data_IF_711549221618
#
_entry.id   IF_711549221618
#
_cell.length_a   1.000
_cell.length_b   1.000
_cell.length_c   1.000
_cell.angle_alpha   90.00
_cell.angle_beta   90.00
_cell.angle_gamma   90.00
#
_symmetry.space_group_name_H-M   'P 1'
#
loop_
_entity.id
_entity.type
_entity.pdbx_description
1 polymer ?
#
# COMPACT_ATOMS: atom_id res chain seq x y z
N UNK A 1 16.98 30.61 43.21
CA UNK A 1 16.15 29.60 43.67
C UNK A 1 14.54 29.31 42.39
N UNK A 2 15.30 28.74 41.71
CA UNK A 2 14.50 28.51 40.31
C UNK A 2 13.51 27.06 40.48
N UNK A 3 12.39 27.61 40.79
CA UNK A 3 11.33 26.28 40.98
C UNK A 3 11.18 25.62 39.54
N UNK A 4 11.66 24.42 38.99
CA UNK A 4 11.18 23.62 38.03
C UNK A 4 9.88 23.06 38.16
N UNK A 5 9.18 23.78 37.36
CA UNK A 5 7.57 23.27 37.09
C UNK A 5 7.60 22.26 36.74
N UNK A 6 7.28 20.97 37.11
CA UNK A 6 7.02 19.69 36.83
C UNK A 6 5.34 19.84 35.57
N UNK A 7 5.60 19.62 34.57
CA UNK A 7 4.53 19.81 34.04
C UNK A 7 4.08 18.05 33.27
N UNK A 8 2.82 17.96 34.04
CA UNK A 8 1.66 16.47 34.40
C UNK A 8 1.97 16.04 32.58
N UNK A 9 2.52 14.45 32.80
CA UNK A 9 2.75 13.98 31.24
C UNK A 9 1.55 14.04 30.74
N UNK A 10 0.15 14.15 31.27
CA UNK A 10 -1.09 14.08 30.77
C UNK A 10 -1.56 15.22 29.70
N UNK A 11 -0.41 16.00 30.00
CA UNK A 11 -0.48 17.22 29.02
C UNK A 11 0.06 17.37 27.41
N UNK A 12 0.52 16.60 27.41
CA UNK A 12 1.70 15.85 26.22
C UNK A 12 0.83 15.33 24.92
N UNK A 13 -0.27 14.67 25.63
CA UNK A 13 -1.42 13.99 24.98
C UNK A 13 -2.37 15.33 24.16
N UNK A 14 -1.49 15.58 23.20
CA UNK A 14 -2.33 16.43 21.74
C UNK A 14 -3.31 15.80 21.64
N UNK A 15 -4.74 15.76 21.43
CA UNK A 15 -5.43 15.67 21.12
C UNK A 15 -5.05 15.86 19.31
N UNK A 16 -4.63 14.65 18.56
CA UNK A 16 -4.13 14.22 17.41
C UNK A 16 -5.24 15.13 16.09
N UNK A 17 -5.37 15.42 15.45
CA UNK A 17 -6.20 15.53 14.25
C UNK A 17 -6.62 14.17 13.91
N UNK A 18 -7.76 14.32 13.77
CA UNK A 18 -8.20 12.81 13.06
C UNK A 18 -7.45 12.31 12.05
N UNK A 19 -6.66 11.25 11.76
CA UNK A 19 -5.45 10.94 10.63
C UNK A 19 -6.75 10.30 9.87
N UNK A 20 -6.45 11.11 8.58
CA UNK A 20 -7.92 10.60 7.80
C UNK A 20 -7.43 8.82 7.94
N UNK A 21 -8.68 8.02 7.52
CA UNK A 21 -8.27 6.21 7.95
C UNK A 21 -7.73 6.17 6.44
N UNK A 22 -6.77 5.23 6.41
CA UNK A 22 -6.13 5.08 5.24
C UNK A 22 -7.26 3.35 4.50
N UNK A 23 -6.97 3.19 3.37
CA UNK A 23 -8.25 2.21 2.77
C UNK A 23 -7.96 0.93 3.44
N UNK A 24 -6.72 0.70 4.00
CA UNK A 24 -6.26 -0.33 4.69
C UNK A 24 -6.57 -0.66 6.10
N UNK A 25 -6.83 0.96 6.51
CA UNK A 25 -7.34 0.88 8.13
C UNK A 25 -8.84 0.53 8.56
N UNK A 26 -9.17 -0.93 7.99
CA UNK A 26 -10.50 -0.90 8.18
C UNK A 26 -10.99 -1.73 9.47
N UNK A 27 -9.88 -1.79 10.41
CA UNK A 27 -9.90 -3.13 11.30
C UNK A 27 -10.65 -2.30 12.73
N UNK A 28 -11.74 -3.46 13.32
CA UNK A 28 -13.13 -2.77 13.73
C UNK A 28 -14.42 -2.66 13.12
N UNK A 29 -14.31 -2.25 11.98
CA UNK A 29 -15.23 -1.44 11.20
C UNK A 29 -16.38 -2.87 10.91
N UNK A 30 -17.74 -3.19 10.90
CA UNK A 30 -18.65 -4.01 10.53
C UNK A 30 -18.47 -4.64 9.42
N UNK A 31 -18.33 -5.92 9.17
CA UNK A 31 -18.56 -6.61 7.94
C UNK A 31 -19.28 -7.87 7.64
N UNK A 32 -19.50 -7.95 6.19
CA UNK A 32 -21.01 -9.17 5.89
C UNK A 32 -20.28 -10.64 6.11
N UNK A 33 -21.23 -10.98 5.57
CA UNK A 33 -20.76 -12.97 5.46
C UNK A 33 -19.33 -12.88 4.17
N UNK A 34 -18.65 -13.32 4.73
CA UNK A 34 -17.36 -13.89 4.12
C UNK A 34 -17.79 -15.29 3.05
N UNK A 35 -17.35 -14.77 1.34
CA UNK A 35 -17.12 -15.79 1.39
C UNK A 35 -15.46 -16.51 0.67
N UNK A 36 -15.71 -17.62 1.07
CA UNK A 36 -14.36 -18.66 1.40
C UNK A 36 -14.26 -19.49 0.04
N UNK A 37 -14.83 -19.29 -0.93
CA UNK A 37 -14.39 -20.28 -2.16
C UNK A 37 -13.07 -19.87 -3.05
N UNK A 38 -12.37 -20.38 -3.06
CA UNK A 38 -10.82 -20.39 -3.42
C UNK A 38 -11.07 -20.51 -4.97
N UNK A 39 -10.40 -19.64 -5.85
CA UNK A 39 -11.10 -19.17 -6.97
C UNK A 39 -9.38 -19.44 -7.86
N UNK A 40 -8.59 -19.82 -7.08
CA UNK A 40 -7.27 -19.77 -7.75
C UNK A 40 -6.91 -18.65 -8.29
N UNK A 41 -5.62 -18.72 -8.50
CA UNK A 41 -4.41 -17.61 -9.66
C UNK A 41 -5.47 -17.72 -10.81
N UNK A 42 -5.55 -16.70 -11.96
CA UNK A 42 -5.59 -16.90 -13.29
C UNK A 42 -4.05 -16.67 -13.60
N UNK A 43 -3.92 -16.87 -14.71
CA UNK A 43 -2.62 -17.02 -15.55
C UNK A 43 -1.80 -15.88 -14.98
N UNK A 44 -2.21 -14.65 -15.50
CA UNK A 44 -1.38 -13.28 -15.45
C UNK A 44 -1.19 -13.03 -14.18
N UNK A 45 -1.72 -13.37 -13.26
CA UNK A 45 -1.92 -13.04 -11.75
C UNK A 45 -1.09 -14.19 -10.82
N UNK A 46 -0.60 -15.30 -11.85
CA UNK A 46 0.94 -15.67 -11.00
C UNK A 46 1.89 -15.53 -11.86
N UNK A 47 1.82 -14.69 -12.63
CA UNK A 47 3.15 -13.96 -13.36
C UNK A 47 3.18 -12.71 -12.93
N UNK A 48 2.26 -11.96 -12.98
CA UNK A 48 2.74 -10.55 -12.00
C UNK A 48 2.96 -10.96 -10.31
N UNK A 49 2.56 -11.81 -9.18
CA UNK A 49 2.81 -12.38 -8.15
C UNK A 49 4.39 -13.30 -8.38
N UNK A 50 4.96 -13.70 -9.40
CA UNK A 50 5.91 -14.14 -9.42
C UNK A 50 7.23 -13.26 -9.90
N UNK A 51 6.97 -11.89 -10.76
CA UNK A 51 7.34 -10.87 -10.99
C UNK A 51 8.04 -10.20 -9.42
N UNK A 52 7.15 -10.05 -8.76
CA UNK A 52 6.49 -8.94 -7.80
C UNK A 52 7.75 -9.77 -6.75
N UNK A 53 7.92 -10.73 -6.27
CA UNK A 53 8.29 -11.86 -5.67
C UNK A 53 9.98 -11.89 -6.02
N UNK A 54 10.31 -12.10 -7.62
CA UNK A 54 11.69 -12.28 -7.89
C UNK A 54 12.31 -10.71 -7.49
N UNK A 55 11.93 -9.72 -7.79
CA UNK A 55 11.95 -8.03 -7.77
C UNK A 55 12.03 -8.33 -6.04
N UNK A 56 11.51 -8.42 -4.99
CA UNK A 56 11.48 -8.47 -3.64
C UNK A 56 12.78 -9.25 -3.67
N UNK A 57 13.44 -10.35 -3.70
CA UNK A 57 14.16 -10.97 -3.59
C UNK A 57 15.35 -10.61 -3.62
N UNK A 58 15.40 -9.95 -4.95
CA UNK A 58 16.84 -9.60 -5.16
C UNK A 58 16.86 -7.91 -4.69
N UNK A 59 15.72 -7.53 -4.08
CA UNK A 59 16.02 -6.47 -3.06
C UNK A 59 15.96 -4.87 -4.18
N UNK A 60 14.94 -4.83 -5.29
CA UNK A 60 14.95 -4.41 -6.40
C UNK A 60 13.87 -3.37 -5.41
N UNK A 61 12.76 -3.62 -4.72
CA UNK A 61 11.88 -2.86 -4.29
C UNK A 61 11.74 -3.51 -2.69
N UNK A 62 11.43 -2.63 -2.28
CA UNK A 62 10.70 -3.16 -0.69
C UNK A 62 9.33 -3.14 -0.30
N UNK A 63 9.26 -4.49 0.94
CA UNK A 63 7.66 -4.68 0.96
C UNK A 63 6.89 -3.50 1.78
N UNK A 64 7.77 -2.45 2.66
CA UNK A 64 7.08 -1.39 2.91
C UNK A 64 6.76 0.01 1.52
N UNK A 65 7.76 -0.04 0.65
CA UNK A 65 6.87 0.97 -0.48
C UNK A 65 6.05 0.51 -1.48
N UNK A 66 6.18 -0.82 -1.57
CA UNK A 66 5.16 -1.77 -2.21
C UNK A 66 3.83 -1.41 -1.49
N UNK A 67 3.78 -1.56 -0.14
CA UNK A 67 2.55 -1.69 0.37
C UNK A 67 1.83 -0.41 0.57
N UNK A 68 2.73 0.91 1.13
CA UNK A 68 2.63 2.86 0.95
C UNK A 68 2.23 2.62 -0.58
N UNK A 69 2.74 2.66 -1.57
CA UNK A 69 1.94 2.23 -3.30
C UNK A 69 0.51 2.06 -3.11
N UNK A 70 0.76 0.58 -2.73
CA UNK A 70 -1.14 0.65 -2.96
C UNK A 70 -2.10 1.18 -2.41
N UNK A 71 -1.34 1.32 -1.08
CA UNK A 71 -2.53 2.51 -0.21
C UNK A 71 -2.51 4.31 -0.69
N UNK A 72 -1.60 4.44 -1.25
CA UNK A 72 -1.61 6.13 -1.67
C UNK A 72 -2.62 5.84 -3.05
N UNK A 73 -2.96 4.93 -3.68
CA UNK A 73 -4.34 4.16 -4.58
C UNK A 73 -5.12 5.30 -4.68
N UNK A 74 -5.86 5.93 -3.63
CA UNK A 74 -6.81 6.57 -2.94
C UNK A 74 -7.99 5.38 -3.83
N UNK A 75 -9.07 6.40 -4.13
CA UNK A 75 -10.19 6.13 -4.81
C UNK A 75 -10.16 4.30 -5.20
N UNK A 76 -9.30 4.62 -6.46
CA UNK A 76 -8.65 3.07 -7.10
C UNK A 76 -8.39 2.26 -6.17
N UNK A 77 -8.40 2.34 -5.28
CA UNK A 77 -7.95 0.86 -4.24
C UNK A 77 -8.96 0.35 -3.95
N UNK A 78 -10.31 0.82 -4.13
CA UNK A 78 -11.66 0.22 -4.36
C UNK A 78 -12.28 -0.80 -4.87
N UNK A 79 -11.47 0.36 -6.40
CA UNK A 79 -11.94 -0.21 -7.66
C UNK A 79 -10.98 -1.25 -8.10
N UNK A 80 -10.02 -1.71 -7.86
CA UNK A 80 -8.92 -2.56 -8.49
C UNK A 80 -9.32 -3.86 -7.48
N UNK A 81 -8.85 -5.17 -8.29
CA UNK A 81 -9.00 -6.36 -7.86
C UNK A 81 -7.36 -6.29 -6.99
N UNK A 82 -7.64 -7.82 -6.31
CA UNK A 82 -6.33 -7.88 -5.23
C UNK A 82 -5.11 -7.95 -6.16
N UNK A 83 -4.81 -8.74 -6.87
CA UNK A 83 -3.74 -8.61 -7.92
C UNK A 83 -2.99 -7.33 -8.68
N UNK A 84 -4.17 -6.71 -9.28
CA UNK A 84 -4.27 -5.39 -10.31
C UNK A 84 -3.72 -3.96 -8.96
N UNK A 85 -3.96 -4.25 -7.71
CA UNK A 85 -3.63 -3.09 -6.62
C UNK A 85 -1.86 -3.59 -6.39
N UNK A 86 -1.59 -4.67 -6.52
CA UNK A 86 -0.62 -4.84 -5.98
C UNK A 86 0.43 -4.50 -7.70
N UNK A 87 0.09 -5.16 -8.84
CA UNK A 87 0.80 -4.55 -9.81
C UNK A 87 0.85 -2.83 -10.22
N UNK A 88 -0.16 -2.42 -9.85
CA UNK A 88 -0.59 -1.32 -9.95
C UNK A 88 1.07 0.31 -9.04
N UNK A 89 0.81 -1.05 -7.48
CA UNK A 89 1.48 -0.67 -7.03
C UNK A 89 3.55 -0.60 -7.57
N UNK A 90 3.58 -2.25 -7.65
CA UNK A 90 4.82 -2.36 -8.34
C UNK A 90 5.21 -1.34 -9.44
N UNK A 91 4.51 -1.55 -10.24
CA UNK A 91 4.59 -0.62 -11.57
C UNK A 91 5.69 0.75 -10.79
N UNK A 92 4.34 1.39 -9.84
CA UNK A 92 4.71 3.13 -9.78
C UNK A 92 6.25 2.99 -8.86
N UNK A 93 6.33 1.76 -8.05
CA UNK A 93 7.77 1.68 -7.07
C UNK A 93 8.76 1.87 -7.93
N UNK A 94 8.47 1.12 -9.42
CA UNK A 94 9.44 0.71 -10.26
C UNK A 94 10.25 2.21 -11.14
N UNK A 95 8.96 2.87 -11.55
CA UNK A 95 8.91 4.61 -11.82
C UNK A 95 9.84 5.54 -11.00
N UNK A 96 8.94 5.40 -8.97
CA UNK A 96 10.04 6.34 -8.45
C UNK A 96 11.80 5.35 -8.82
N UNK A 97 11.84 4.65 -8.65
CA UNK A 97 13.41 3.98 -8.68
C UNK A 97 13.92 4.52 -10.04
N UNK A 98 12.86 4.84 -11.33
CA UNK A 98 13.96 5.04 -12.34
C UNK A 98 14.36 4.23 -13.33
N UNK A 99 13.44 2.95 -13.24
CA UNK A 99 13.73 1.64 -13.59
C UNK A 99 13.12 2.09 -15.05
N UNK A 100 11.87 2.70 -15.79
CA UNK A 100 11.41 3.35 -16.70
C UNK A 100 10.79 4.46 -16.55
N UNK A 101 10.04 5.38 -17.35
CA UNK A 101 8.67 6.15 -17.57
C UNK A 101 7.55 5.88 -17.40
N UNK A 102 6.60 6.61 -17.30
CA UNK A 102 5.56 6.89 -17.29
C UNK A 102 5.30 6.67 -18.90
N UNK A 103 5.74 7.21 -19.33
CA UNK A 103 5.34 6.95 -21.06
C UNK A 103 5.96 5.41 -21.63
N UNK A 104 7.10 5.44 -21.31
CA UNK A 104 7.35 3.83 -21.69
C UNK A 104 6.65 3.30 -21.57
N UNK A 105 6.04 3.15 -19.81
CA UNK A 105 4.93 2.50 -19.92
C UNK A 105 3.68 2.07 -20.19
N UNK A 106 3.14 3.38 -20.44
CA UNK A 106 1.96 3.50 -21.57
C UNK A 106 2.20 3.17 -22.95
N UNK A 107 3.60 3.32 -23.45
CA UNK A 107 3.53 2.62 -24.90
C UNK A 107 3.79 1.14 -25.01
N UNK A 108 4.37 0.48 -24.28
CA UNK A 108 4.15 -0.77 -23.98
C UNK A 108 3.08 -1.35 -23.78
N UNK A 109 1.39 -0.78 -23.37
CA UNK A 109 0.60 -1.24 -23.46
C UNK A 109 -0.50 -0.68 -24.24
N UNK A 110 0.05 -0.33 -25.48
CA UNK A 110 -0.74 -0.14 -26.83
C UNK A 110 -0.76 -1.30 -27.76
#
# INVERSE_FOLDING_TARGET
MLAARLVPIRSLCRESPPMSKGPHDMGGEPAGPIDTVDHGMRFWEKQANALRSTLTSRKVVRLDELRRAAEDLGERYYELEYFERTTAALRRVLIEHGFFTEDESASACA
#
